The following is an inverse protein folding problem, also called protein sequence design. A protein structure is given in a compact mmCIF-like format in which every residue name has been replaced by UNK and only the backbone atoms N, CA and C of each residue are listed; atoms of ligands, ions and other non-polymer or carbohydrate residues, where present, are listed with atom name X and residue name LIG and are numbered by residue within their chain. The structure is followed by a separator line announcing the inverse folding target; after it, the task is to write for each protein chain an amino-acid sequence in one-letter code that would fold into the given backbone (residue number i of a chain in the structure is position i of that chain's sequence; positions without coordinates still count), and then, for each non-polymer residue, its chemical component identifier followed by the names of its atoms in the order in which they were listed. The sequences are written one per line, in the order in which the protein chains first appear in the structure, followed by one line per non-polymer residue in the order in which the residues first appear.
data_IF_209482855738
#
_entry.id   IF_209482855738
#
_cell.length_a   1.000
_cell.length_b   1.000
_cell.length_c   1.000
_cell.angle_alpha   90.00
_cell.angle_beta   90.00
_cell.angle_gamma   90.00
#
_symmetry.space_group_name_H-M   'P 1'
#
loop_
_entity.id
_entity.type
_entity.pdbx_description
1 polymer ?
#
# COMPACT_ATOMS: atom_id res chain seq x y z
N UNK A 1 -11.70 -13.36 -30.19
CA UNK A 1 -10.67 -11.96 -29.33
C UNK A 1 -9.30 -12.18 -29.14
N UNK A 2 -8.04 -11.62 -29.55
CA UNK A 2 -6.99 -12.04 -28.39
C UNK A 2 -6.87 -11.10 -27.58
N UNK A 3 -6.07 -11.55 -26.38
CA UNK A 3 -6.19 -10.60 -25.01
C UNK A 3 -5.10 -9.51 -24.92
N UNK A 4 -4.74 -9.69 -26.35
CA UNK A 4 -3.73 -8.59 -27.13
C UNK A 4 -4.45 -7.63 -27.64
N UNK A 5 -5.84 -7.94 -27.87
CA UNK A 5 -6.40 -6.79 -29.18
C UNK A 5 -7.04 -5.62 -28.02
N UNK A 6 -7.02 -6.41 -26.74
CA UNK A 6 -8.15 -5.49 -25.52
C UNK A 6 -7.27 -4.79 -24.54
N UNK A 7 -6.19 -5.32 -24.72
CA UNK A 7 -5.05 -4.79 -23.56
C UNK A 7 -3.81 -4.23 -24.00
N UNK A 8 -3.33 -2.86 -24.00
CA UNK A 8 -1.86 -2.54 -23.87
C UNK A 8 -1.49 -2.53 -22.53
N UNK A 9 -0.11 -3.54 -22.75
CA UNK A 9 1.10 -3.00 -21.70
C UNK A 9 2.19 -2.34 -21.57
N UNK A 10 1.97 -1.21 -20.48
CA UNK A 10 3.09 -0.09 -20.56
C UNK A 10 4.09 -0.46 -19.85
N UNK A 11 5.60 -0.72 -19.70
CA UNK A 11 6.28 -1.17 -18.83
C UNK A 11 6.41 -0.03 -17.94
N UNK A 12 6.44 -0.10 -16.79
CA UNK A 12 6.82 1.31 -15.54
C UNK A 12 8.04 0.81 -14.88
N UNK A 13 8.98 2.02 -14.03
CA UNK A 13 10.16 1.65 -13.31
C UNK A 13 9.91 2.17 -12.03
N UNK A 14 9.69 3.20 -12.02
CA UNK A 14 9.28 4.27 -11.08
C UNK A 14 8.12 4.90 -10.46
N UNK A 15 6.99 4.82 -11.72
CA UNK A 15 5.79 5.32 -11.45
C UNK A 15 4.96 5.53 -13.03
N UNK A 16 4.03 6.19 -13.16
CA UNK A 16 3.43 6.44 -14.20
C UNK A 16 2.83 7.75 -14.23
N UNK A 17 2.10 8.29 -15.39
CA UNK A 17 1.05 9.06 -15.07
C UNK A 17 -0.37 8.92 -15.38
N UNK A 18 -1.47 8.82 -14.69
CA UNK A 18 -2.54 8.97 -15.40
C UNK A 18 -3.84 9.82 -14.46
N UNK A 19 -4.57 10.36 -15.61
CA UNK A 19 -5.31 11.50 -15.42
C UNK A 19 -4.69 12.42 -14.65
N UNK A 20 -3.94 13.14 -15.09
CA UNK A 20 -2.89 14.30 -14.58
C UNK A 20 -2.35 14.05 -13.18
N UNK A 21 -2.14 12.59 -12.84
CA UNK A 21 -2.08 12.04 -11.41
C UNK A 21 -0.25 11.52 -11.72
N UNK A 22 0.51 11.71 -11.19
CA UNK A 22 1.83 10.75 -10.96
C UNK A 22 1.72 9.64 -9.71
N UNK A 23 1.80 8.56 -10.34
CA UNK A 23 1.68 7.66 -9.14
C UNK A 23 3.25 6.51 -9.01
N UNK A 24 3.53 6.96 -7.84
CA UNK A 24 4.86 6.35 -7.65
C UNK A 24 4.74 4.77 -7.48
N UNK A 25 5.42 4.03 -7.93
CA UNK A 25 5.69 2.55 -7.88
C UNK A 25 6.72 2.25 -7.45
N UNK A 26 6.95 1.20 -6.23
CA UNK A 26 8.00 1.01 -5.58
C UNK A 26 7.53 -1.01 -5.40
N UNK A 27 9.13 -2.01 -5.28
CA UNK A 27 9.39 -3.40 -4.92
C UNK A 27 8.36 -3.29 -3.39
N UNK A 28 7.90 -3.83 -3.07
CA UNK A 28 7.93 -4.91 -2.12
C UNK A 28 8.38 -6.04 -1.76
N UNK A 29 7.84 -6.22 -0.49
CA UNK A 29 8.70 -8.17 0.06
C UNK A 29 7.86 -8.77 -0.35
N UNK A 30 7.49 -9.81 -1.52
CA UNK A 30 6.70 -10.60 -1.42
C UNK A 30 7.11 -11.72 -2.11
N UNK A 31 7.32 -13.32 -2.01
CA UNK A 31 8.37 -13.68 -2.63
C UNK A 31 9.23 -13.47 -3.07
N UNK A 32 9.65 -13.55 -4.72
CA UNK A 32 11.03 -13.49 -5.13
C UNK A 32 11.32 -11.69 -5.18
N UNK A 33 12.02 -11.28 -4.36
CA UNK A 33 12.45 -9.84 -4.97
C UNK A 33 12.50 -9.17 -6.61
N UNK A 34 11.75 -8.08 -6.41
CA UNK A 34 10.91 -7.29 -7.90
C UNK A 34 10.08 -7.66 -8.97
N UNK A 35 8.98 -9.05 -8.04
CA UNK A 35 7.98 -9.50 -8.61
C UNK A 35 6.81 -8.80 -8.39
N UNK A 36 6.61 -7.99 -7.03
CA UNK A 36 5.84 -7.27 -6.27
C UNK A 36 5.75 -6.13 -5.93
N UNK A 37 5.33 -5.09 -6.45
CA UNK A 37 4.94 -3.36 -6.47
C UNK A 37 3.54 -3.08 -5.51
N UNK A 38 4.02 -2.23 -4.87
CA UNK A 38 3.08 -1.03 -3.99
C UNK A 38 2.81 0.10 -4.80
N UNK A 39 1.63 1.07 -4.88
CA UNK A 39 1.56 2.17 -5.18
C UNK A 39 1.55 2.85 -4.35
N UNK A 40 2.01 4.70 -4.80
CA UNK A 40 1.22 6.00 -3.82
C UNK A 40 0.90 7.36 -4.92
N UNK A 41 0.35 7.45 -4.23
CA UNK A 41 -0.47 8.81 -4.86
C UNK A 41 -0.76 9.66 -3.64
N UNK A 42 0.85 10.47 -4.09
CA UNK A 42 1.34 11.34 -2.69
C UNK A 42 0.11 12.01 -2.21
N UNK A 43 -0.20 11.90 -1.18
CA UNK A 43 -1.05 13.16 -0.47
C UNK A 43 -2.48 12.34 0.04
N UNK A 44 -2.71 11.45 -1.20
CA UNK A 44 -3.57 10.59 -1.60
C UNK A 44 -4.59 9.09 -0.48
N UNK A 45 -3.25 8.40 -0.63
CA UNK A 45 -3.05 7.21 -0.42
C UNK A 45 -1.82 6.48 -0.74
N UNK A 46 -1.57 5.85 0.30
CA UNK A 46 -0.47 4.41 0.35
C UNK A 46 -1.06 3.29 -0.33
N UNK A 47 -0.75 2.32 -0.92
CA UNK A 47 -1.21 0.96 -1.06
C UNK A 47 -0.25 0.03 -1.03
N UNK A 48 0.26 -0.56 -0.09
CA UNK A 48 1.29 -2.12 -0.04
C UNK A 48 1.45 -2.64 -1.02
N UNK A 49 0.30 -3.10 -1.38
CA UNK A 49 0.35 -4.62 -2.33
C UNK A 49 0.24 -5.93 -1.36
N UNK A 50 0.20 -7.15 -1.68
CA UNK A 50 0.44 -8.13 -0.90
C UNK A 50 2.22 -8.42 -0.95
N UNK A 51 2.51 -7.94 0.80
CA UNK A 51 4.16 -7.59 1.36
C UNK A 51 4.02 -8.25 3.02
N UNK A 52 5.21 -8.69 3.15
CA UNK A 52 5.96 -8.53 4.53
C UNK A 52 6.15 -6.96 5.32
N UNK A 53 6.32 -6.65 6.36
CA UNK A 53 6.38 -5.01 6.74
C UNK A 53 7.96 -4.52 5.70
N UNK A 54 7.19 -3.35 5.14
CA UNK A 54 8.21 -2.66 5.00
C UNK A 54 8.04 -1.36 5.08
N UNK A 55 8.70 -0.97 6.87
CA UNK A 55 8.79 0.68 7.67
C UNK A 55 9.87 1.03 6.68
N UNK A 56 10.59 0.85 6.17
CA UNK A 56 11.49 1.83 5.41
C UNK A 56 11.37 2.44 4.81
N UNK A 57 9.62 1.78 3.71
CA UNK A 57 8.87 2.53 2.43
C UNK A 57 7.76 3.14 2.54
N UNK A 58 7.40 2.84 3.63
CA UNK A 58 6.20 3.35 4.52
C UNK A 58 6.92 4.69 5.22
N UNK A 59 7.84 4.98 5.64
CA UNK A 59 8.67 6.25 6.39
C UNK A 59 8.82 7.05 5.20
N UNK A 60 9.15 6.65 4.07
CA UNK A 60 9.07 7.51 2.48
C UNK A 60 8.03 8.41 2.14
N UNK A 61 7.47 7.59 2.44
CA UNK A 61 5.50 8.13 1.84
C UNK A 61 4.80 8.78 2.67
N UNK A 62 5.10 8.18 4.12
CA UNK A 62 3.77 8.56 5.09
C UNK A 62 3.77 9.71 5.47
N UNK A 63 2.75 11.04 5.39
CA UNK A 63 2.43 12.34 5.54
C UNK A 63 2.11 12.61 6.87
N UNK A 64 1.60 11.63 7.78
CA UNK A 64 0.16 11.72 8.43
C UNK A 64 -0.88 11.84 8.63
N UNK A 65 -1.27 12.15 7.51
CA UNK A 65 -2.68 12.60 6.88
C UNK A 65 -3.41 11.47 5.13
N UNK A 66 -2.73 10.45 4.78
CA UNK A 66 -3.21 9.96 3.97
C UNK A 66 -3.56 8.41 4.63
N UNK A 67 -4.45 7.50 3.97
CA UNK A 67 -4.48 6.93 4.78
C UNK A 67 -2.98 5.75 4.27
N UNK A 68 -2.76 4.93 4.60
CA UNK A 68 -1.92 3.51 4.47
C UNK A 68 -2.42 2.26 4.28
N UNK A 69 -2.82 1.87 3.28
CA UNK A 69 -3.54 0.70 2.97
C UNK A 69 -2.40 -0.75 3.10
N UNK A 70 -2.79 -1.65 4.15
CA UNK A 70 -1.66 -2.44 4.16
C UNK A 70 -1.91 -3.84 3.91
N UNK A 71 -1.23 -4.71 3.81
CA UNK A 71 -1.19 -5.95 3.57
C UNK A 71 -1.61 -6.48 5.26
N UNK A 72 -1.90 -7.31 5.72
CA UNK A 72 -2.17 -7.78 7.27
C UNK A 72 -3.48 -9.12 7.75
N UNK A 73 -2.34 -10.13 8.07
CA UNK A 73 -3.34 -10.99 8.68
C UNK A 73 -2.88 -11.01 10.22
N UNK A 74 -3.92 -12.01 10.82
CA UNK A 74 -3.97 -12.46 11.95
C UNK A 74 -2.78 -13.54 12.01
N UNK A 75 -2.44 -14.13 11.08
CA UNK A 75 -0.90 -14.83 11.66
C UNK A 75 0.16 -14.36 10.10
N UNK A 76 1.31 -13.48 10.29
CA UNK A 76 2.05 -13.62 9.24
C UNK A 76 2.42 -14.95 8.91
N UNK A 77 3.31 -14.71 7.41
CA UNK A 77 4.08 -15.86 6.86
C UNK A 77 4.77 -15.44 6.24
N UNK A 78 5.81 -16.14 5.34
CA UNK A 78 7.00 -15.55 4.71
C UNK A 78 6.64 -14.74 3.29
N UNK A 79 5.64 -14.39 3.17
CA UNK A 79 5.01 -13.24 2.28
C UNK A 79 4.06 -12.38 2.63
N UNK A 80 3.73 -12.71 3.45
CA UNK A 80 2.28 -11.22 4.24
C UNK A 80 2.85 -10.93 5.62
N UNK A 81 2.45 -10.14 5.74
CA UNK A 81 2.35 -9.39 6.94
C UNK A 81 1.54 -9.93 8.21
N UNK A 82 1.99 -10.44 9.26
CA UNK A 82 0.91 -10.89 10.26
C UNK A 82 1.09 -9.80 11.45
N UNK A 83 -0.16 -9.57 12.18
CA UNK A 83 -0.23 -8.71 13.34
C UNK A 83 0.85 -8.78 14.16
N UNK A 84 0.90 -9.81 14.47
CA UNK A 84 2.71 -9.32 15.50
C UNK A 84 3.70 -8.93 14.90
N UNK A 85 4.13 -8.93 13.42
CA UNK A 85 4.99 -8.47 12.61
C UNK A 85 4.67 -6.71 12.62
N UNK A 86 3.29 -6.31 12.32
CA UNK A 86 3.02 -5.42 12.01
C UNK A 86 3.01 -4.07 13.29
N UNK A 87 2.80 -5.30 14.92
CA UNK A 87 3.01 -4.20 15.99
C UNK A 87 4.32 -4.10 16.41
N UNK A 88 5.30 -4.87 15.84
CA UNK A 88 6.53 -4.86 15.91
C UNK A 88 7.43 -3.74 15.13
N UNK A 89 6.82 -4.34 14.20
CA UNK A 89 8.31 -3.05 12.56
C UNK A 89 7.68 -1.89 12.85
N UNK A 90 6.18 -1.46 12.82
CA UNK A 90 5.88 -0.13 12.59
C UNK A 90 5.56 0.66 13.89
N UNK A 91 5.50 1.71 14.28
CA UNK A 91 5.19 2.69 15.03
C UNK A 91 3.78 2.89 15.19
N UNK A 92 3.33 3.29 16.24
CA UNK A 92 1.94 2.84 16.67
C UNK A 92 1.25 4.53 15.91
N UNK A 93 2.19 5.48 15.50
CA UNK A 93 1.51 6.46 14.87
C UNK A 93 1.33 6.22 13.47
N UNK A 94 2.21 4.98 13.10
CA UNK A 94 2.38 4.76 11.75
C UNK A 94 0.82 3.69 11.45
N UNK A 95 0.56 2.99 12.62
CA UNK A 95 -0.33 1.85 12.67
C UNK A 95 -1.37 2.38 12.37
N UNK A 96 -2.05 3.48 13.76
CA UNK A 96 -3.25 4.30 13.22
C UNK A 96 -3.44 5.01 12.13
N UNK A 97 -2.57 5.19 11.09
CA UNK A 97 -3.16 5.60 9.63
C UNK A 97 -3.05 4.62 8.76
N UNK A 98 -2.35 3.52 9.32
CA UNK A 98 -3.15 2.07 8.66
C UNK A 98 -4.64 1.31 8.28
N UNK A 99 -5.00 1.47 7.12
CA UNK A 99 -6.49 0.69 6.74
C UNK A 99 -5.77 -1.12 6.31
N UNK A 100 -6.04 -2.31 6.94
CA UNK A 100 -5.30 -3.17 6.52
C UNK A 100 -6.35 -4.22 5.67
N UNK A 101 -5.74 -4.77 5.21
CA UNK A 101 -6.82 -5.87 4.34
C UNK A 101 -5.60 -6.84 3.78
N UNK A 102 -6.25 -7.89 2.94
CA UNK A 102 -6.03 -9.57 2.73
C UNK A 102 -6.04 -10.53 4.56
N UNK A 103 -6.97 -10.52 5.40
CA UNK A 103 -7.00 -11.46 6.26
C UNK A 103 -7.91 -12.57 5.53
N UNK A 104 -7.29 -14.07 6.07
CA UNK A 104 -8.14 -15.08 5.31
C UNK A 104 -9.71 -14.78 5.72
N UNK A 105 -10.26 -14.39 7.04
CA UNK A 105 -11.63 -14.40 7.08
C UNK A 105 -12.62 -13.87 7.42
N UNK A 106 -13.80 -13.53 7.64
CA UNK A 106 -14.25 -12.54 8.35
C UNK A 106 -13.76 -12.16 10.16
N UNK A 107 -13.74 -14.04 10.58
CA UNK A 107 -13.06 -14.06 11.89
C UNK A 107 -11.59 -13.39 11.82
N UNK A 108 -11.15 -13.03 11.69
CA UNK A 108 -9.84 -12.63 11.16
C UNK A 108 -10.12 -11.22 11.47
N UNK A 109 -10.77 -10.58 10.44
CA UNK A 109 -11.38 -9.57 10.39
C UNK A 109 -11.56 -8.87 11.44
N UNK A 110 -12.54 -9.32 12.11
CA UNK A 110 -13.17 -8.86 13.50
C UNK A 110 -11.82 -9.14 14.77
N UNK A 111 -11.01 -10.27 14.75
CA UNK A 111 -9.65 -10.73 15.66
C UNK A 111 -8.97 -8.99 15.13
N UNK A 112 -8.79 -8.60 14.13
CA UNK A 112 -7.83 -7.51 13.55
C UNK A 112 -8.35 -6.42 14.42
N UNK A 113 -9.50 -6.28 13.91
CA UNK A 113 -10.32 -4.91 14.43
C UNK A 113 -10.20 -4.37 16.06
N UNK A 114 -10.66 -5.93 16.78
CA UNK A 114 -10.69 -6.24 18.41
C UNK A 114 -9.19 -5.91 18.75
N UNK A 115 -8.31 -5.98 18.30
CA UNK A 115 -6.59 -5.38 18.31
C UNK A 115 -6.52 -4.05 17.98
N UNK A 116 -7.39 -3.18 17.21
CA UNK A 116 -7.35 -1.84 17.56
C UNK A 116 -6.84 -1.44 16.23
N UNK A 117 -7.27 -2.47 15.08
CA UNK A 117 -6.75 -2.04 13.63
C UNK A 117 -7.84 -1.69 12.96
N UNK A 118 -7.86 -0.94 11.77
CA UNK A 118 -8.42 -0.08 11.18
C UNK A 118 -8.59 -1.63 9.83
N UNK A 119 -10.08 -1.95 9.66
CA UNK A 119 -9.56 -3.37 8.89
C UNK A 119 -10.59 -2.95 7.61
N UNK A 120 -10.55 -2.85 6.28
CA UNK A 120 -11.34 -2.47 5.19
C UNK A 120 -12.10 -3.98 4.87
N UNK A 121 -13.14 -3.70 4.42
CA UNK A 121 -14.15 -4.62 4.30
C UNK A 121 -14.97 -4.46 2.91
N UNK A 122 -15.21 -5.52 2.30
CA UNK A 122 -15.55 -5.72 0.46
C UNK A 122 -16.71 -4.20 0.78
N UNK A 123 -17.08 -3.84 0.03
CA UNK A 123 -17.97 -2.64 -0.40
C UNK A 123 -17.57 -1.76 0.72
N UNK A 124 -16.66 -1.23 1.11
CA UNK A 124 -16.22 -0.15 2.14
C UNK A 124 -15.60 0.96 0.78
N UNK A 125 -15.87 2.15 1.03
CA UNK A 125 -15.66 3.29 0.56
C UNK A 125 -14.78 4.57 1.42
N UNK A 126 -13.26 4.32 0.67
CA UNK A 126 -12.32 5.16 1.10
C UNK A 126 -12.36 6.83 0.84
N UNK A 127 -13.10 7.93 2.00
CA UNK A 127 -12.96 9.32 0.55
C UNK A 127 -11.28 9.56 1.08
N UNK A 128 -10.57 9.68 0.18
CA UNK A 128 -9.17 10.11 -0.19
C UNK A 128 -8.93 11.69 0.23
N UNK A 129 -8.10 12.45 0.52
CA UNK A 129 -7.60 13.51 0.66
C UNK A 129 -7.24 13.99 -0.60
N UNK A 130 -6.60 15.10 -0.63
CA UNK A 130 -6.23 15.78 -2.61
C UNK A 130 -5.27 15.63 -2.13
N UNK A 131 -4.70 14.60 -3.74
CA UNK A 131 -2.87 14.48 -3.99
C UNK A 131 -2.36 15.73 -3.88
N UNK A 132 -1.26 15.23 -3.84
CA UNK A 132 -0.36 16.62 -4.00
C UNK A 132 -0.50 17.36 -5.38
N UNK A 133 0.42 18.38 -5.73
CA UNK A 133 0.43 18.67 -7.40
C UNK A 133 1.33 17.40 -7.96
N UNK A 134 0.96 17.42 -9.34
CA UNK A 134 1.93 16.11 -9.79
C UNK A 134 3.04 16.88 -10.01
N UNK A 135 3.56 17.68 -10.78
CA UNK A 135 4.82 18.29 -10.54
C UNK A 135 5.61 18.24 -9.41
N UNK A 136 4.99 17.98 -8.06
CA UNK A 136 5.97 17.87 -6.94
C UNK A 136 5.68 16.60 -7.01
N UNK A 137 5.01 15.53 -6.83
CA UNK A 137 4.82 14.17 -6.20
C UNK A 137 5.93 13.39 -7.41
N UNK A 138 6.03 13.89 -8.67
CA UNK A 138 7.00 13.91 -9.97
C UNK A 138 8.45 14.15 -9.42
N UNK A 139 8.83 15.17 -9.15
CA UNK A 139 9.88 15.39 -8.40
C UNK A 139 10.97 15.07 -7.39
N UNK A 140 9.52 14.42 -6.62
CA UNK A 140 10.64 13.65 -5.08
C UNK A 140 10.41 12.44 -5.44
N UNK A 141 9.44 11.86 -6.66
CA UNK A 141 9.90 10.61 -7.15
C UNK A 141 11.63 10.35 -7.65
N UNK A 142 11.84 11.61 -8.36
CA UNK A 142 13.12 11.69 -8.92
C UNK A 142 14.10 11.77 -8.09
N UNK A 143 14.26 12.29 -7.35
CA UNK A 143 14.83 12.71 -6.07
C UNK A 143 14.95 11.32 -5.17
N UNK A 144 14.41 10.17 -4.96
CA UNK A 144 14.84 9.07 -4.10
C UNK A 144 15.54 7.96 -4.72
N UNK A 145 16.67 7.88 -4.54
CA UNK A 145 17.35 7.54 -5.28
C UNK A 145 18.59 6.58 -4.29
#
# INVERSE_FOLDING_TARGET
ANFWDAFQLIPVSRGFWHAEHWFDVFPVRHHVPGTAYGLCLRGAFFYSGDTRPIPEVVAQYADGTMPLVHDCDLHGNPSHTGLPDLLREYPAEIIRQMLVYHYASAADGTALAAAGLRVAKAGDRLRLPKPQPAAQAHAASAGAI
#
